data_IF_018350622879
#
_entry.id   IF_018350622879
#
_cell.length_a   1.000
_cell.length_b   1.000
_cell.length_c   1.000
_cell.angle_alpha   90.00
_cell.angle_beta   90.00
_cell.angle_gamma   90.00
#
_symmetry.space_group_name_H-M   'P 1'
#
loop_
_entity.id
_entity.type
_entity.pdbx_description
1 polymer ?
#
# COMPACT_ATOMS: atom_id res chain seq x y z
N UNK A 1 -56.21 5.76 -21.64
CA UNK A 1 -55.17 6.53 -21.06
C UNK A 1 -53.40 5.65 -21.05
N UNK A 2 -52.35 5.96 -21.62
CA UNK A 2 -51.20 5.27 -21.49
C UNK A 2 -50.39 5.54 -20.20
N UNK A 3 -50.56 4.45 -19.17
CA UNK A 3 -50.24 4.70 -18.29
C UNK A 3 -48.35 4.02 -18.51
N UNK A 4 -47.56 5.74 -18.13
CA UNK A 4 -46.45 5.07 -18.62
C UNK A 4 -45.65 4.80 -16.77
N UNK A 5 -44.87 3.45 -16.52
CA UNK A 5 -44.38 3.57 -15.37
C UNK A 5 -43.05 3.77 -15.65
N UNK A 6 -42.35 4.94 -14.58
CA UNK A 6 -41.00 4.61 -14.77
C UNK A 6 -40.42 4.16 -13.50
N UNK A 7 -39.00 3.67 -13.86
CA UNK A 7 -38.51 2.35 -13.22
C UNK A 7 -37.12 3.32 -12.74
N UNK A 8 -36.26 2.61 -11.83
CA UNK A 8 -35.08 2.81 -11.97
C UNK A 8 -34.29 1.53 -11.33
N UNK A 9 -33.01 1.10 -11.82
CA UNK A 9 -32.87 0.28 -11.58
C UNK A 9 -30.92 0.37 -10.48
N UNK A 10 -30.19 0.14 -9.80
CA UNK A 10 -29.02 0.43 -9.29
C UNK A 10 -28.57 -0.58 -8.23
N UNK A 11 -27.63 -0.57 -7.34
CA UNK A 11 -27.02 -1.11 -6.12
C UNK A 11 -26.69 0.02 -5.24
N UNK A 12 -27.13 -0.90 -3.96
CA UNK A 12 -26.77 -0.08 -2.37
C UNK A 12 -26.22 -1.11 -2.12
N UNK A 13 -25.81 -0.77 -0.59
CA UNK A 13 -25.34 -1.54 0.66
C UNK A 13 -26.43 -2.16 1.24
N UNK A 14 -26.11 -3.39 1.86
CA UNK A 14 -26.82 -3.94 2.61
C UNK A 14 -27.53 -3.06 4.03
N UNK A 15 -26.67 -2.47 4.07
CA UNK A 15 -26.50 -0.91 5.41
C UNK A 15 -27.80 -0.25 4.99
N UNK A 16 -27.83 0.43 3.90
CA UNK A 16 -29.15 1.27 3.61
C UNK A 16 -30.88 0.35 3.09
N UNK A 17 -30.58 -0.84 3.25
CA UNK A 17 -31.77 -1.41 2.63
C UNK A 17 -33.52 -1.44 3.58
N UNK A 18 -33.20 -1.06 4.37
CA UNK A 18 -33.82 -0.59 5.70
C UNK A 18 -34.41 0.83 5.42
N UNK A 19 -33.59 1.86 4.99
CA UNK A 19 -33.90 2.92 4.54
C UNK A 19 -34.74 2.86 3.00
N UNK A 20 -34.21 2.55 2.48
CA UNK A 20 -34.71 2.21 1.02
C UNK A 20 -36.13 1.34 1.05
N UNK A 21 -36.51 0.53 1.71
CA UNK A 21 -37.77 -0.09 2.20
C UNK A 21 -38.80 1.08 3.07
N UNK A 22 -38.27 2.13 3.99
CA UNK A 22 -39.10 3.02 4.42
C UNK A 22 -39.43 4.03 3.29
N UNK A 23 -38.58 4.38 2.74
CA UNK A 23 -38.41 5.52 1.76
C UNK A 23 -39.96 5.01 0.43
N UNK A 24 -39.61 3.75 -0.11
CA UNK A 24 -40.57 3.27 -0.78
C UNK A 24 -41.77 2.95 -0.32
N UNK A 25 -42.03 2.54 1.03
CA UNK A 25 -43.23 2.58 1.51
C UNK A 25 -44.10 4.12 1.71
N UNK A 26 -43.26 5.04 2.45
CA UNK A 26 -43.89 6.53 2.75
C UNK A 26 -44.23 7.02 1.47
N UNK A 27 -43.62 6.47 0.01
CA UNK A 27 -43.59 6.86 -1.23
C UNK A 27 -44.69 6.85 -2.33
N UNK A 28 -44.49 5.55 -1.33
CA UNK A 28 -45.98 4.33 -2.45
C UNK A 28 -45.08 3.56 -3.61
N UNK A 29 -43.88 3.25 -3.81
CA UNK A 29 -43.37 2.88 -4.36
C UNK A 29 -42.97 1.11 -4.72
N UNK A 30 -43.48 0.89 -6.06
CA UNK A 30 -42.77 -0.60 -5.88
C UNK A 30 -41.35 -0.91 -5.45
N UNK A 31 -40.68 -1.74 -5.11
CA UNK A 31 -39.70 -2.01 -4.59
C UNK A 31 -39.47 -3.47 -4.95
N UNK A 32 -38.52 -3.46 -5.64
CA UNK A 32 -38.11 -5.33 -5.66
C UNK A 32 -36.32 -4.88 -5.40
N UNK A 33 -35.77 -6.14 -4.46
CA UNK A 33 -34.75 -6.27 -3.86
C UNK A 33 -34.20 -7.37 -4.73
N UNK A 34 -33.20 -7.76 -5.14
CA UNK A 34 -32.70 -9.22 -5.11
C UNK A 34 -30.70 -9.01 -5.44
N UNK A 35 -30.49 -10.55 -4.87
CA UNK A 35 -29.03 -10.18 -4.97
C UNK A 35 -28.35 -10.72 -6.32
N UNK A 36 -27.51 -9.37 -6.42
CA UNK A 36 -26.26 -9.45 -7.90
C UNK A 36 -26.57 -10.75 -7.92
N UNK A 37 -25.97 -11.43 -9.57
CA UNK A 37 -25.42 -12.36 -9.85
C UNK A 37 -24.29 -12.25 -10.50
N UNK A 38 -23.49 -13.84 -10.65
CA UNK A 38 -22.29 -13.26 -11.68
C UNK A 38 -22.25 -12.79 -12.80
N UNK A 39 -23.23 -12.64 -13.56
CA UNK A 39 -23.50 -11.96 -14.86
C UNK A 39 -23.75 -10.53 -14.82
N UNK A 40 -24.18 -9.53 -13.32
CA UNK A 40 -24.70 -8.64 -13.33
C UNK A 40 -23.05 -7.87 -13.17
N UNK A 41 -22.49 -6.72 -13.38
CA UNK A 41 -21.45 -5.74 -13.53
C UNK A 41 -21.78 -4.90 -12.15
N UNK A 42 -21.78 -5.45 -11.13
CA UNK A 42 -21.74 -4.94 -9.64
C UNK A 42 -20.10 -3.99 -9.50
N UNK A 43 -20.75 -2.58 -9.06
CA UNK A 43 -19.57 -1.84 -8.86
C UNK A 43 -19.29 -2.07 -7.39
N UNK A 44 -17.87 -2.39 -7.19
CA UNK A 44 -17.21 -2.64 -5.85
C UNK A 44 -17.08 -1.56 -4.68
N UNK A 45 -17.52 -1.80 -3.87
CA UNK A 45 -17.00 -0.83 -2.72
C UNK A 45 -16.12 -1.54 -1.39
N UNK A 46 -14.52 -1.17 -1.73
CA UNK A 46 -13.96 -1.99 -0.44
C UNK A 46 -14.20 -1.62 0.97
N UNK A 47 -14.29 -2.06 2.05
CA UNK A 47 -14.36 -1.70 3.07
C UNK A 47 -13.10 -2.69 3.80
N UNK A 48 -12.15 -1.94 4.18
CA UNK A 48 -10.86 -1.95 4.46
C UNK A 48 -10.67 -0.54 5.90
N UNK A 49 -10.23 -1.44 6.91
CA UNK A 49 -8.97 -0.53 7.71
C UNK A 49 -8.58 0.77 7.60
N UNK A 50 -8.07 1.62 8.42
CA UNK A 50 -7.59 3.06 8.00
C UNK A 50 -6.13 2.94 7.13
N UNK A 51 -5.70 1.46 7.67
CA UNK A 51 -4.33 1.21 7.62
C UNK A 51 -3.96 0.73 6.12
N UNK A 52 -4.69 -0.25 5.88
CA UNK A 52 -4.99 -1.17 4.19
C UNK A 52 -5.43 -0.26 3.52
N UNK A 53 -6.51 0.81 3.95
CA UNK A 53 -7.01 0.93 2.85
C UNK A 53 -6.04 2.21 2.07
N UNK A 54 -4.69 2.50 2.68
CA UNK A 54 -3.56 3.36 2.33
C UNK A 54 -2.99 3.08 1.25
N UNK A 55 -3.18 1.57 0.63
CA UNK A 55 -3.08 1.35 -0.73
C UNK A 55 -4.08 1.39 -1.65
N UNK A 56 -5.39 1.87 -1.34
CA UNK A 56 -5.89 2.68 -2.65
C UNK A 56 -5.69 3.29 -3.70
N UNK A 57 -4.72 4.90 -3.22
CA UNK A 57 -4.61 5.45 -4.03
C UNK A 57 -3.25 4.80 -5.03
N UNK A 58 -3.13 3.71 -4.86
CA UNK A 58 -2.06 3.05 -6.02
C UNK A 58 -2.77 2.00 -6.67
N UNK A 59 -4.13 0.96 -6.23
CA UNK A 59 -4.84 0.61 -6.70
C UNK A 59 -5.58 1.11 -7.25
N UNK A 60 -6.00 2.10 -7.32
CA UNK A 60 -6.86 3.41 -8.40
C UNK A 60 -6.46 3.53 -9.22
N UNK A 61 -5.11 3.90 -9.20
CA UNK A 61 -3.68 4.38 -10.39
C UNK A 61 -3.83 3.26 -11.03
N UNK A 62 -3.62 2.00 -10.57
CA UNK A 62 -3.22 1.19 -11.65
C UNK A 62 -4.42 0.35 -11.98
N UNK A 63 -5.53 0.59 -11.44
CA UNK A 63 -6.64 -0.04 -12.21
C UNK A 63 -7.06 -1.36 -11.97
N UNK A 64 -6.36 -1.61 -10.43
CA UNK A 64 -6.80 -3.34 -9.99
C UNK A 64 -7.61 -3.56 -8.64
N UNK A 65 -8.51 -2.73 -8.81
CA UNK A 65 -9.83 -2.65 -7.78
C UNK A 65 -10.28 -4.00 -8.01
N UNK A 66 -10.62 -5.10 -6.78
CA UNK A 66 -11.31 -6.58 -7.23
C UNK A 66 -12.55 -5.96 -7.59
N UNK A 67 -13.30 -7.33 -8.44
CA UNK A 67 -14.73 -6.90 -8.60
C UNK A 67 -15.38 -7.59 -7.37
N UNK A 68 -16.60 -7.03 -7.34
CA UNK A 68 -17.76 -7.31 -6.06
C UNK A 68 -17.42 -9.07 -6.17
N UNK A 69 -17.48 -10.14 -6.70
CA UNK A 69 -17.15 -11.71 -6.45
C UNK A 69 -15.69 -12.39 -6.58
N UNK A 70 -14.26 -11.14 -6.48
CA UNK A 70 -13.52 -11.75 -6.06
C UNK A 70 -13.08 -10.90 -4.78
N UNK A 71 -11.61 -12.20 -4.39
CA UNK A 71 -11.12 -11.41 -3.08
C UNK A 71 -10.57 -10.31 -2.84
N UNK A 72 -10.91 -9.48 -1.67
CA UNK A 72 -10.06 -8.21 -1.53
C UNK A 72 -8.20 -8.44 -1.08
N UNK A 73 -7.66 -8.20 -1.99
CA UNK A 73 -6.09 -8.53 -1.84
C UNK A 73 -5.38 -7.39 -1.17
N UNK A 74 -6.50 -6.19 -0.79
CA UNK A 74 -5.77 -5.12 -0.52
C UNK A 74 -4.48 -5.07 0.26
N UNK A 75 -5.03 -5.87 1.03
CA UNK A 75 -3.92 -6.25 2.50
C UNK A 75 -2.67 -6.87 2.37
N UNK A 76 -2.68 -7.96 1.48
CA UNK A 76 -1.19 -8.55 1.34
C UNK A 76 -0.39 -7.28 -0.26
N UNK A 77 -1.53 -6.90 -0.71
CA UNK A 77 -0.18 -6.13 -1.83
C UNK A 77 0.05 -4.88 -0.99
N UNK A 78 -0.67 -4.35 -0.06
CA UNK A 78 0.13 -3.42 0.58
C UNK A 78 1.05 -4.06 1.54
N UNK A 79 1.11 -5.15 1.91
CA UNK A 79 2.39 -5.74 2.65
C UNK A 79 3.28 -6.31 1.73
N UNK A 80 3.28 -6.36 0.78
CA UNK A 80 4.63 -6.61 -0.68
C UNK A 80 4.82 -5.67 -0.96
N UNK A 81 3.92 -4.51 -1.14
CA UNK A 81 3.99 -3.56 -2.15
C UNK A 81 5.28 -2.98 -1.33
N UNK A 82 4.99 -2.64 0.15
CA UNK A 82 6.49 -2.01 1.16
C UNK A 82 7.15 -3.27 1.27
N UNK A 83 7.48 -4.38 0.90
CA UNK A 83 8.60 -4.86 1.16
C UNK A 83 9.49 -5.12 -0.10
N UNK A 84 8.74 -4.92 -1.17
CA UNK A 84 9.53 -4.98 -2.53
C UNK A 84 9.59 -3.68 -3.10
N UNK A 85 8.96 -2.79 -2.56
CA UNK A 85 9.81 -0.84 -2.47
C UNK A 85 11.08 -0.92 -1.53
N UNK A 86 11.12 -1.44 -0.40
CA UNK A 86 12.18 -1.40 0.44
C UNK A 86 13.32 -1.80 -0.04
N UNK A 87 12.94 -3.03 -0.57
CA UNK A 87 13.73 -3.67 -1.26
C UNK A 87 14.57 -3.15 -2.46
N UNK A 88 13.67 -2.59 -3.29
CA UNK A 88 13.93 -1.53 -4.39
C UNK A 88 14.89 -0.61 -4.42
N UNK A 89 14.75 -0.09 -3.72
CA UNK A 89 15.20 1.20 -3.11
C UNK A 89 16.69 1.06 -2.22
N UNK A 90 16.58 -0.02 -1.39
CA UNK A 90 17.45 -0.77 -0.74
C UNK A 90 17.87 0.43 0.34
N UNK A 91 18.14 1.95 0.26
CA UNK A 91 19.22 2.76 0.60
C UNK A 91 18.39 3.92 1.72
N UNK A 92 19.08 3.78 3.23
CA UNK A 92 18.49 4.38 4.14
C UNK A 92 18.42 5.91 3.83
N UNK A 93 19.61 6.35 3.36
CA UNK A 93 19.32 7.72 2.92
C UNK A 93 18.28 8.11 1.69
N UNK A 94 17.83 7.46 0.89
CA UNK A 94 16.70 7.35 0.25
C UNK A 94 15.45 7.75 0.84
N UNK A 95 15.54 6.49 1.89
CA UNK A 95 14.15 6.16 3.02
C UNK A 95 14.43 7.23 3.35
N UNK A 96 14.98 8.26 4.19
CA UNK A 96 15.03 9.08 5.12
C UNK A 96 14.70 10.62 4.15
N UNK A 97 14.61 10.76 2.86
CA UNK A 97 14.53 11.70 2.08
C UNK A 97 12.80 11.68 2.11
N UNK A 98 12.49 10.33 1.57
CA UNK A 98 10.97 9.97 0.91
C UNK A 98 10.05 10.02 2.21
N UNK A 99 10.96 9.86 4.04
CA UNK A 99 10.02 9.93 4.62
C UNK A 99 10.05 11.63 5.17
N UNK A 100 11.03 12.60 4.75
CA UNK A 100 10.83 13.51 4.97
C UNK A 100 9.56 14.16 4.47
N UNK A 101 10.20 14.21 3.02
CA UNK A 101 9.14 14.54 1.90
C UNK A 101 7.85 14.29 2.54
N UNK A 102 7.40 13.25 3.01
CA UNK A 102 6.05 12.91 3.42
C UNK A 102 5.41 13.65 4.09
N UNK A 103 6.38 13.89 5.47
CA UNK A 103 6.17 14.52 6.63
C UNK A 103 6.19 16.03 6.41
N UNK A 104 6.68 16.40 5.21
CA UNK A 104 6.83 18.09 5.10
C UNK A 104 5.29 18.58 3.89
N UNK A 105 5.07 17.29 3.46
CA UNK A 105 3.41 17.35 2.49
C UNK A 105 2.29 17.13 4.12
N UNK A 106 2.14 16.61 4.70
CA UNK A 106 1.01 16.00 5.88
C UNK A 106 1.17 17.49 6.64
N UNK A 107 2.52 17.80 7.52
CA UNK A 107 2.41 18.88 8.22
C UNK A 107 1.99 20.43 7.29
N UNK A 108 2.37 20.30 5.72
CA UNK A 108 1.89 21.64 4.94
C UNK A 108 0.05 21.89 5.21
N UNK A 109 0.04 20.26 4.63
CA UNK A 109 -1.36 20.11 4.72
C UNK A 109 -2.54 20.08 5.86
N UNK A 110 -1.65 20.00 7.18
CA UNK A 110 -2.21 19.82 8.40
C UNK A 110 -2.29 21.62 8.82
N UNK A 111 -1.02 22.36 8.47
CA UNK A 111 -1.33 23.94 8.77
C UNK A 111 -2.20 24.63 7.88
N UNK A 112 -2.62 23.83 6.51
CA UNK A 112 -3.52 24.37 6.01
C UNK A 112 -5.03 24.53 6.28
N UNK A 113 -5.11 23.43 7.22
CA UNK A 113 -6.21 22.82 7.59
C UNK A 113 -6.80 21.80 6.52
N UNK A 114 -6.09 20.99 5.36
CA UNK A 114 -6.80 20.21 4.82
C UNK A 114 -6.86 19.16 5.17
N UNK A 115 -7.54 18.01 4.84
CA UNK A 115 -7.03 16.74 4.80
C UNK A 115 -6.08 16.44 4.41
N UNK A 116 -5.52 15.21 4.85
CA UNK A 116 -4.59 14.47 4.55
C UNK A 116 -4.68 13.53 3.93
N UNK A 117 -4.25 13.63 2.41
CA UNK A 117 -4.63 12.30 1.28
C UNK A 117 -3.72 11.39 2.01
N UNK A 118 -3.97 9.93 1.59
CA UNK A 118 -3.34 8.61 1.85
C UNK A 118 -2.32 8.36 1.24
N UNK A 119 -2.13 9.06 -0.18
CA UNK A 119 -0.86 8.93 -0.79
C UNK A 119 0.46 9.55 0.18
N UNK A 120 -0.13 10.25 0.80
CA UNK A 120 1.06 10.88 1.66
C UNK A 120 1.14 10.20 2.51
N UNK A 121 0.58 9.74 3.41
CA UNK A 121 0.82 8.71 4.09
C UNK A 121 1.48 7.24 3.80
N UNK A 122 1.38 6.62 2.26
CA UNK A 122 2.14 5.79 1.67
C UNK A 122 3.06 6.31 1.35
N UNK A 123 3.21 7.21 0.73
CA UNK A 123 4.75 7.75 0.27
C UNK A 123 5.74 7.70 2.04
N UNK A 124 5.01 8.19 2.93
CA UNK A 124 6.00 8.12 4.24
C UNK A 124 5.73 6.39 4.78
N UNK A 125 5.30 5.48 4.13
CA UNK A 125 5.21 4.11 4.52
C UNK A 125 6.45 3.83 3.72
N UNK A 126 6.83 3.90 1.95
CA UNK A 126 7.48 3.44 1.57
C UNK A 126 8.98 4.19 1.64
N UNK A 127 8.78 5.08 2.57
CA UNK A 127 10.25 5.83 2.84
C UNK A 127 10.37 5.31 4.39
N UNK A 128 9.92 4.58 5.10
CA UNK A 128 10.36 3.65 6.16
C UNK A 128 10.49 2.42 5.87
N UNK A 129 9.94 1.76 5.10
CA UNK A 129 10.15 0.18 4.38
C UNK A 129 11.95 0.75 4.09
N UNK A 130 12.31 1.55 2.96
CA UNK A 130 13.50 1.78 2.55
C UNK A 130 14.33 2.03 3.53
N UNK A 131 13.85 2.66 4.66
CA UNK A 131 15.40 2.92 5.99
C UNK A 131 14.95 1.32 6.49
N UNK A 132 14.30 1.20 6.87
CA UNK A 132 14.17 -0.32 7.13
C UNK A 132 15.23 -1.31 6.57
N UNK A 133 14.99 -1.27 5.43
CA UNK A 133 15.52 -2.00 4.44
C UNK A 133 17.32 -1.57 4.61
N UNK A 134 17.66 -0.43 4.08
CA UNK A 134 18.95 -0.18 4.17
C UNK A 134 19.44 0.08 5.82
N UNK A 135 19.03 0.12 6.72
CA UNK A 135 19.45 -0.15 7.94
C UNK A 135 19.17 -2.05 8.53
N UNK A 136 18.89 -3.09 7.98
CA UNK A 136 19.57 -4.16 7.90
C UNK A 136 19.93 -5.19 7.25
N UNK A 137 20.75 -4.20 5.98
CA UNK A 137 21.39 -4.60 4.82
C UNK A 137 22.62 -3.68 4.78
N UNK A 138 22.48 -2.45 5.82
CA UNK A 138 23.96 -1.58 6.04
C UNK A 138 24.34 -0.85 4.89
N UNK A 139 22.77 -0.34 4.29
CA UNK A 139 23.22 0.54 2.77
C UNK A 139 22.53 1.97 2.98
N UNK A 140 24.06 2.59 2.89
CA UNK A 140 23.96 4.14 3.04
C UNK A 140 24.39 4.98 2.39
N UNK A 141 23.69 5.56 1.46
CA UNK A 141 24.28 6.62 0.60
C UNK A 141 25.11 6.77 -0.34
N UNK A 142 25.08 4.72 -0.61
CA UNK A 142 26.44 4.56 -1.42
C UNK A 142 27.19 4.34 -0.53
N UNK A 143 27.78 4.70 0.61
CA UNK A 143 28.96 4.49 1.36
C UNK A 143 29.32 2.66 1.43
N UNK A 144 30.43 2.37 1.27
CA UNK A 144 31.16 1.58 1.86
C UNK A 144 30.48 1.53 3.38
N UNK A 145 30.39 0.01 3.59
CA UNK A 145 30.24 -0.35 5.00
C UNK A 145 30.88 -0.24 5.88
N UNK A 146 31.84 -0.28 5.98
CA UNK A 146 33.23 0.07 6.75
C UNK A 146 33.66 1.25 6.96
N UNK A 147 32.95 2.42 6.23
CA UNK A 147 32.77 3.92 6.37
C UNK A 147 31.95 4.55 7.51
N UNK A 148 30.60 3.78 7.35
CA UNK A 148 29.35 3.67 8.17
C UNK A 148 29.91 3.97 9.74
N UNK A 149 29.20 4.53 10.63
CA UNK A 149 29.01 4.83 11.66
C UNK A 149 28.62 3.42 12.63
N UNK A 150 29.74 2.77 13.18
CA UNK A 150 29.50 1.55 14.44
C UNK A 150 28.29 1.07 14.65
N UNK A 151 27.44 2.32 15.29
CA UNK A 151 25.54 1.63 15.16
C UNK A 151 24.69 0.87 14.05
N UNK A 152 25.80 2.01 13.11
CA UNK A 152 24.62 1.38 11.85
C UNK A 152 25.03 -0.08 11.30
N UNK A 153 26.38 -1.00 11.36
CA UNK A 153 27.06 -1.53 11.33
C UNK A 153 26.55 -2.88 11.96
N UNK A 154 26.45 -2.83 13.45
CA UNK A 154 25.92 -3.67 14.73
C UNK A 154 24.63 -3.75 14.23
N UNK A 155 23.32 -2.76 14.20
CA UNK A 155 22.13 -3.19 14.09
C UNK A 155 21.60 -4.16 12.65
N UNK A 156 22.87 -3.94 11.35
CA UNK A 156 22.44 -5.17 10.78
C UNK A 156 22.42 -6.24 10.58
N UNK A 157 21.53 -7.18 10.02
CA UNK A 157 21.28 -8.64 9.68
C UNK A 157 22.88 -9.02 9.10
N UNK A 158 23.47 -10.16 9.74
CA UNK A 158 24.87 -10.56 9.08
C UNK A 158 24.41 -11.36 7.96
N UNK A 159 23.27 -11.99 7.67
CA UNK A 159 22.98 -12.71 6.64
C UNK A 159 22.70 -11.55 5.51
N UNK A 160 22.61 -10.72 5.33
CA UNK A 160 21.88 -10.19 4.28
C UNK A 160 22.69 -8.78 4.05
N UNK A 161 23.25 -8.56 5.57
CA UNK A 161 24.20 -7.21 5.58
C UNK A 161 25.81 -6.77 4.57
N UNK A 162 25.80 -5.82 4.07
CA UNK A 162 27.28 -5.61 3.22
C UNK A 162 28.29 -5.90 4.36
N UNK A 163 27.64 -5.45 5.88
CA UNK A 163 28.90 -5.64 6.60
C UNK A 163 29.91 -7.03 6.72
N UNK A 164 28.95 -7.96 6.38
CA UNK A 164 29.89 -9.91 6.49
C UNK A 164 29.47 -10.11 5.40
N UNK A 165 29.41 -9.82 4.35
CA UNK A 165 28.99 -10.06 2.67
C UNK A 165 30.39 -11.50 2.39
N UNK A 166 31.20 -10.93 2.35
CA UNK A 166 32.89 -11.93 2.73
C UNK A 166 32.83 -12.83 3.70
N UNK A 167 31.97 -12.79 4.61
CA UNK A 167 32.45 -13.78 5.91
C UNK A 167 31.24 -14.91 5.89
N UNK A 168 30.29 -14.37 5.36
CA UNK A 168 28.80 -15.44 5.18
C UNK A 168 28.55 -15.69 4.16
N UNK A 169 28.28 -14.92 3.00
CA UNK A 169 27.80 -15.03 1.79
C UNK A 169 28.37 -15.07 0.56
N UNK A 170 29.63 -14.49 0.86
CA UNK A 170 30.43 -14.05 -0.18
C UNK A 170 31.22 -15.33 -0.92
N UNK A 171 31.54 -16.28 -0.01
CA UNK A 171 32.03 -17.71 -0.90
C UNK A 171 30.76 -18.35 -1.04
N UNK A 172 29.50 -18.67 -0.71
CA UNK A 172 28.46 -19.04 -1.08
C UNK A 172 27.82 -18.54 -2.60
N UNK A 173 27.76 -17.42 -2.62
CA UNK A 173 27.21 -16.92 -3.68
C UNK A 173 27.73 -16.21 -4.92
N UNK A 174 29.34 -15.94 -4.76
CA UNK A 174 30.25 -15.66 -6.08
C UNK A 174 31.58 -17.05 -6.06
N UNK A 175 31.20 -17.98 -5.40
CA UNK A 175 31.78 -19.15 -5.34
C UNK A 175 33.57 -19.03 -5.60
N UNK A 176 33.66 -18.20 -4.09
CA UNK A 176 35.24 -17.07 -3.91
C UNK A 176 35.45 -16.06 -4.93
N UNK A 177 34.73 -15.70 -6.46
CA UNK A 177 35.04 -14.44 -7.01
C UNK A 177 35.23 -13.16 -5.92
N UNK A 178 35.91 -12.70 -6.01
CA UNK A 178 36.10 -10.78 -5.79
C UNK A 178 35.56 -10.18 -6.31
N UNK A 179 34.81 -9.64 -5.41
CA UNK A 179 34.24 -8.14 -6.07
C UNK A 179 32.96 -8.14 -5.88
N UNK A 180 32.18 -9.04 -5.71
CA UNK A 180 30.34 -8.84 -5.67
C UNK A 180 29.60 -9.12 -4.10
N UNK A 181 29.15 -8.10 -3.77
CA UNK A 181 28.82 -7.89 -2.55
C UNK A 181 26.91 -8.60 -2.63
N UNK A 182 26.59 -9.04 -1.62
CA UNK A 182 25.11 -9.46 -1.61
C UNK A 182 24.13 -8.31 -1.69
N UNK A 183 24.47 -7.24 -1.66
CA UNK A 183 23.59 -5.98 -1.86
C UNK A 183 23.54 -5.21 -3.47
N UNK A 184 24.12 -5.99 -4.23
CA UNK A 184 24.43 -6.04 -5.72
C UNK A 184 23.44 -6.12 -6.25
#
# INVERSE_FOLDING_TARGET
GNLSVAYFTGYDEEENLLKIKEAAKENSWGLLIEDPTEEDNVPTKLKNNKFVSLIYPLTDFLGTVPGYFEYDISGWFLGFILIFFGIIFGDGVYGLLLTAAAAALIIKNKKAKKEIPPAFLLLGLFGLSTILWGTVTCTWGGLPAEKLPQFLQSISIPVISNVYADKIWYPFWTNGEAGLTTAQ
#
